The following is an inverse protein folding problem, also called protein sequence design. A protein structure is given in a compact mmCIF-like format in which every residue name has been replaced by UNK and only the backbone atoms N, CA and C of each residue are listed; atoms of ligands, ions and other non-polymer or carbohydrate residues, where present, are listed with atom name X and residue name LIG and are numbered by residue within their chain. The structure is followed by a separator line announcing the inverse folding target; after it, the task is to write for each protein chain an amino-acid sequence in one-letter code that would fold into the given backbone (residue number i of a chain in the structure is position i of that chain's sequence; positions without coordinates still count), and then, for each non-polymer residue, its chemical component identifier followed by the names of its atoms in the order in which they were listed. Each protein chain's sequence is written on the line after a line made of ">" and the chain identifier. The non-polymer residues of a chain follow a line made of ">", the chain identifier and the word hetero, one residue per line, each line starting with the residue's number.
data_IF_855021602333
#
_entry.id   IF_855021602333
#
_cell.length_a   1.000
_cell.length_b   1.000
_cell.length_c   1.000
_cell.angle_alpha   90.00
_cell.angle_beta   90.00
_cell.angle_gamma   90.00
#
_symmetry.space_group_name_H-M   'P 1'
#
loop_
_entity.id
_entity.type
_entity.pdbx_description
1 polymer ?
#
# COMPACT_ATOMS: atom_id res chain seq x y z
N UNK A 1 4.49 -27.25 20.59
CA UNK A 1 4.64 -26.55 21.28
C UNK A 1 4.98 -24.90 21.36
N UNK A 2 4.79 -23.88 21.59
CA UNK A 2 5.74 -22.64 21.09
C UNK A 2 5.74 -21.98 22.50
N UNK A 3 6.97 -21.79 22.77
CA UNK A 3 7.42 -20.81 24.06
C UNK A 3 7.71 -19.36 23.33
N UNK A 4 6.92 -18.38 24.40
CA UNK A 4 6.94 -16.85 23.69
C UNK A 4 7.74 -16.50 25.29
N UNK A 5 8.79 -15.78 25.28
CA UNK A 5 9.33 -15.04 26.39
C UNK A 5 9.79 -13.46 25.62
N UNK A 6 9.85 -12.05 26.10
CA UNK A 6 8.96 -11.00 26.02
C UNK A 6 9.29 -10.43 24.23
N UNK A 7 8.02 -11.12 24.10
CA UNK A 7 7.49 -10.64 23.02
C UNK A 7 7.77 -11.34 21.68
N UNK A 8 9.04 -12.38 21.92
CA UNK A 8 9.86 -13.76 20.94
C UNK A 8 9.67 -14.49 20.80
N UNK A 9 9.57 -15.26 19.53
CA UNK A 9 9.77 -16.92 20.07
C UNK A 9 10.84 -17.55 20.61
N UNK A 10 10.84 -17.79 21.92
CA UNK A 10 12.26 -18.69 22.47
C UNK A 10 12.27 -19.70 22.18
N UNK A 11 11.17 -20.56 21.87
CA UNK A 11 11.50 -21.98 21.37
C UNK A 11 10.29 -22.44 21.13
N UNK A 12 10.58 -24.01 19.52
CA UNK A 12 9.46 -24.46 19.25
C UNK A 12 9.94 -26.15 19.64
N UNK A 13 8.82 -26.60 20.23
CA UNK A 13 9.34 -28.12 21.60
C UNK A 13 7.73 -28.93 20.73
N UNK A 14 8.55 -29.84 21.09
CA UNK A 14 7.53 -31.00 20.77
C UNK A 14 6.22 -31.10 21.71
N UNK A 15 5.22 -31.67 21.08
CA UNK A 15 3.66 -31.23 22.14
C UNK A 15 4.19 -31.97 23.04
N UNK A 16 3.29 -31.54 24.57
CA UNK A 16 3.52 -32.03 26.00
C UNK A 16 4.69 -31.67 26.46
N UNK A 17 5.43 -31.37 25.78
CA UNK A 17 6.82 -30.39 26.66
C UNK A 17 6.64 -29.77 27.92
N UNK A 18 6.72 -29.81 28.67
CA UNK A 18 6.38 -29.39 30.64
C UNK A 18 7.81 -28.48 29.72
N UNK A 19 7.01 -26.92 29.91
CA UNK A 19 7.57 -25.78 30.59
C UNK A 19 7.23 -25.34 31.41
N UNK A 20 7.86 -23.85 32.64
CA UNK A 20 7.42 -23.32 33.43
C UNK A 20 6.62 -22.09 32.20
N UNK A 21 5.32 -21.75 32.51
CA UNK A 21 5.35 -20.45 31.96
C UNK A 21 4.39 -19.69 32.34
N UNK A 22 4.24 -18.50 33.09
CA UNK A 22 3.04 -17.33 33.33
C UNK A 22 1.67 -18.10 33.19
N UNK A 23 1.65 -18.14 31.60
CA UNK A 23 0.38 -18.12 31.08
C UNK A 23 0.29 -19.61 29.87
N UNK A 24 -0.62 -20.26 30.17
CA UNK A 24 -1.05 -21.60 28.94
C UNK A 24 -1.72 -21.16 28.30
N UNK A 25 -1.85 -21.18 26.85
CA UNK A 25 -3.01 -20.96 25.98
C UNK A 25 -3.18 -22.44 25.27
N UNK A 26 -4.33 -23.51 25.41
CA UNK A 26 -4.63 -24.35 24.94
C UNK A 26 -4.78 -24.16 23.31
N UNK A 27 -3.81 -24.20 22.26
CA UNK A 27 -4.63 -24.35 20.52
C UNK A 27 -4.81 -25.87 20.31
N UNK A 28 -5.14 -26.83 21.38
CA UNK A 28 -6.02 -28.03 20.57
C UNK A 28 -6.28 -28.26 19.24
N UNK A 29 -6.30 -28.36 18.25
CA UNK A 29 -7.37 -28.31 16.69
C UNK A 29 -7.14 -26.84 16.45
N UNK A 30 -6.75 -25.98 16.85
CA UNK A 30 -6.21 -24.62 16.37
C UNK A 30 -4.37 -24.63 15.39
N UNK A 31 -5.02 -23.88 14.39
CA UNK A 31 -3.86 -23.29 13.74
C UNK A 31 -2.81 -22.18 14.51
N UNK A 32 -1.61 -22.06 14.86
CA UNK A 32 -1.08 -21.00 15.21
C UNK A 32 0.31 -20.46 14.29
N UNK A 33 -0.83 -19.31 13.73
CA UNK A 33 -0.15 -18.16 13.06
C UNK A 33 0.92 -17.31 13.63
N UNK A 34 1.69 -16.65 13.07
CA UNK A 34 2.13 -15.22 13.06
C UNK A 34 0.99 -13.68 12.80
N UNK A 35 0.98 -13.11 13.79
CA UNK A 35 0.02 -11.98 13.44
C UNK A 35 0.09 -11.77 11.66
N UNK A 36 -0.94 -11.31 11.15
CA UNK A 36 -1.18 -10.73 9.74
C UNK A 36 -0.55 -9.77 9.58
N UNK A 37 -0.02 -9.32 8.40
CA UNK A 37 -0.06 -7.69 8.33
C UNK A 37 -0.47 -7.18 6.88
N UNK A 38 -1.15 -6.01 7.20
CA UNK A 38 -2.06 -5.82 6.05
C UNK A 38 -1.28 -4.31 5.43
N UNK A 39 -0.66 -4.71 4.40
CA UNK A 39 0.38 -3.66 3.81
C UNK A 39 -0.20 -2.36 3.03
N UNK A 40 -1.55 -2.43 3.24
CA UNK A 40 -2.15 -1.13 2.76
C UNK A 40 -4.08 -0.99 3.14
N UNK A 41 -3.55 0.52 3.97
CA UNK A 41 -4.93 0.42 4.57
C UNK A 41 -4.84 2.28 4.21
N UNK A 42 -6.38 2.31 3.83
CA UNK A 42 -6.45 4.23 4.12
C UNK A 42 -7.56 4.72 5.29
N UNK A 43 -6.92 4.41 6.35
CA UNK A 43 -7.21 5.23 7.44
C UNK A 43 -7.68 7.37 7.63
N UNK A 44 -8.84 7.59 7.73
CA UNK A 44 -8.95 9.25 7.96
C UNK A 44 -9.19 9.24 6.33
N UNK A 45 -9.62 8.66 5.39
CA UNK A 45 -9.98 9.16 3.72
C UNK A 45 -11.56 9.87 3.99
N UNK A 46 -12.70 9.03 4.91
CA UNK A 46 -13.89 9.43 5.26
C UNK A 46 -14.38 9.48 6.44
N UNK A 47 -13.33 9.23 7.04
CA UNK A 47 -13.65 10.01 9.34
C UNK A 47 -12.37 10.99 9.21
N UNK A 48 -13.05 11.23 10.79
CA UNK A 48 -11.69 11.77 11.34
C UNK A 48 -10.87 10.53 11.57
N UNK A 49 -9.16 11.10 11.51
CA UNK A 49 -8.45 10.01 11.63
C UNK A 49 -8.46 9.29 12.88
N UNK A 50 -8.32 9.72 14.33
CA UNK A 50 -8.71 9.26 15.30
C UNK A 50 -9.67 7.95 15.77
N UNK A 51 -11.18 8.86 14.76
CA UNK A 51 -12.29 7.85 14.87
C UNK A 51 -11.81 6.68 14.18
N UNK A 52 -11.13 7.24 12.87
CA UNK A 52 -11.22 5.81 11.61
C UNK A 52 -10.03 4.99 12.20
N UNK A 53 -9.17 5.24 12.56
CA UNK A 53 -7.95 4.35 13.75
C UNK A 53 -8.61 3.36 14.87
N UNK A 54 -9.17 4.05 15.66
CA UNK A 54 -9.71 3.36 16.54
C UNK A 54 -10.97 1.87 16.33
N UNK A 55 -11.47 1.79 15.40
CA UNK A 55 -12.42 1.67 14.25
C UNK A 55 -11.59 0.97 13.89
N UNK A 56 -11.08 0.81 12.73
CA UNK A 56 -10.30 -0.37 11.75
C UNK A 56 -9.55 -1.20 12.28
N UNK A 57 -8.79 -0.43 13.45
CA UNK A 57 -7.52 -1.01 14.26
C UNK A 57 -8.01 -2.26 15.07
N UNK A 58 -8.88 -1.88 15.60
CA UNK A 58 -9.98 -2.65 16.57
C UNK A 58 -10.53 -4.09 15.11
N UNK A 59 -11.39 -3.63 14.14
CA UNK A 59 -11.41 -4.50 13.16
C UNK A 59 -10.49 -5.84 12.73
N UNK A 60 -9.19 -4.97 12.55
CA UNK A 60 -8.21 -5.29 11.55
C UNK A 60 -7.44 -6.64 13.03
N UNK A 61 -7.69 -6.33 14.44
CA UNK A 61 -7.51 -7.16 15.85
C UNK A 61 -8.36 -8.34 15.42
N UNK A 62 -9.71 -8.16 15.89
CA UNK A 62 -10.58 -9.13 15.91
C UNK A 62 -10.27 -10.19 14.21
N UNK A 63 -9.74 -9.99 12.69
CA UNK A 63 -9.48 -10.21 11.93
C UNK A 63 -8.05 -10.94 11.82
N UNK A 64 -7.30 -11.39 12.93
CA UNK A 64 -6.24 -11.42 13.02
C UNK A 64 -4.60 -10.59 12.28
N UNK A 65 -5.29 -9.32 12.16
CA UNK A 65 -4.04 -8.79 11.61
C UNK A 65 -3.59 -7.50 13.07
N UNK A 66 -2.06 -7.87 12.87
CA UNK A 66 -1.48 -7.22 14.09
C UNK A 66 -0.44 -6.04 13.86
N UNK A 67 -0.67 -5.88 12.55
CA UNK A 67 0.17 -4.13 11.93
C UNK A 67 -0.73 -3.99 11.04
N UNK A 68 -0.80 -2.92 10.12
CA UNK A 68 -1.48 -2.11 9.37
C UNK A 68 -0.18 -0.67 8.58
N UNK A 69 0.38 -0.96 7.16
CA UNK A 69 0.67 0.18 6.64
C UNK A 69 -0.22 1.17 6.00
N UNK A 70 -0.41 2.41 7.01
CA UNK A 70 -1.27 3.37 6.37
C UNK A 70 -0.70 4.19 5.73
N UNK A 71 -1.52 4.34 4.41
CA UNK A 71 -1.12 5.81 3.20
C UNK A 71 -1.55 7.26 3.46
N UNK A 72 -0.95 8.02 3.54
CA UNK A 72 -1.48 9.61 3.91
C UNK A 72 -0.65 10.52 2.47
N UNK A 73 -1.47 11.04 2.68
CA UNK A 73 -0.94 12.20 1.31
C UNK A 73 -0.43 13.88 2.45
N UNK A 74 0.83 14.13 2.07
CA UNK A 74 1.00 15.09 2.90
C UNK A 74 0.53 16.56 2.25
N UNK A 75 0.04 17.95 2.78
CA UNK A 75 -0.59 18.57 2.14
C UNK A 75 0.84 19.69 1.51
N UNK A 76 1.64 19.59 2.01
CA UNK A 76 3.02 20.20 1.28
C UNK A 76 3.63 20.29 0.05
N UNK A 77 4.09 20.60 -0.46
CA UNK A 77 5.30 20.26 -1.31
C UNK A 77 6.29 18.96 -1.15
N UNK A 78 6.96 19.80 0.21
CA UNK A 78 7.77 18.53 0.59
C UNK A 78 7.18 17.59 1.87
N UNK A 79 8.00 16.81 2.32
CA UNK A 79 7.50 15.98 3.23
C UNK A 79 8.44 16.50 4.77
N UNK A 80 7.50 16.64 5.24
CA UNK A 80 7.70 17.41 6.57
C UNK A 80 7.46 16.56 7.80
N UNK A 81 8.79 16.76 8.71
CA UNK A 81 8.32 15.69 9.91
C UNK A 81 7.10 16.17 11.15
N UNK A 82 7.19 17.19 11.19
CA UNK A 82 5.93 17.81 12.02
C UNK A 82 4.61 17.37 11.82
N UNK A 83 4.47 17.11 10.13
CA UNK A 83 3.30 16.94 9.79
C UNK A 83 2.55 15.34 10.46
N UNK A 84 3.72 13.94 10.04
CA UNK A 84 3.97 12.71 10.74
C UNK A 84 3.99 12.86 11.90
N UNK A 85 4.46 13.69 13.17
CA UNK A 85 4.65 13.38 14.04
C UNK A 85 3.25 13.99 14.69
N UNK A 86 1.85 15.21 14.00
CA UNK A 86 1.09 14.92 13.88
C UNK A 86 0.04 14.28 13.75
N UNK A 87 0.34 13.21 13.11
CA UNK A 87 -1.21 12.27 12.59
C UNK A 87 0.03 10.90 13.75
N UNK A 88 0.65 10.57 14.40
CA UNK A 88 1.45 10.13 15.33
C UNK A 88 0.74 10.23 16.49
N UNK A 89 0.33 11.65 16.82
CA UNK A 89 -0.05 12.04 17.78
C UNK A 89 -1.44 11.49 17.86
N UNK A 90 -1.89 11.73 17.09
CA UNK A 90 -3.83 11.30 16.98
C UNK A 90 -3.55 9.76 16.44
N UNK A 91 -3.07 8.93 16.06
CA UNK A 91 -3.24 7.25 15.38
C UNK A 91 -2.88 6.53 16.93
N UNK A 92 -1.57 6.99 17.18
CA UNK A 92 -1.16 6.31 18.19
C UNK A 92 -1.97 5.46 19.51
N UNK A 93 -2.81 6.64 20.27
CA UNK A 93 -3.74 6.39 21.42
C UNK A 93 -5.06 6.06 20.88
N UNK A 94 -5.46 5.85 19.59
CA UNK A 94 -5.91 5.44 18.96
C UNK A 94 -6.16 3.83 18.24
N UNK A 95 -4.67 3.17 18.33
CA UNK A 95 -4.59 2.22 17.41
C UNK A 95 -4.81 1.13 18.64
N UNK A 96 -4.76 -0.19 18.01
CA UNK A 96 -4.84 -1.07 19.05
C UNK A 96 -4.35 -2.45 18.67
N UNK A 97 -3.36 -2.17 17.46
CA UNK A 97 -2.42 -2.72 17.03
C UNK A 97 -1.03 -2.21 16.52
N UNK A 98 0.10 -2.72 16.09
CA UNK A 98 1.03 -1.90 15.26
C UNK A 98 0.60 -0.81 14.15
N UNK A 99 1.12 -0.08 13.95
CA UNK A 99 0.92 1.04 12.28
C UNK A 99 2.40 1.37 11.92
N UNK A 100 2.95 1.34 10.56
CA UNK A 100 3.38 2.22 9.69
C UNK A 100 3.25 2.96 8.59
N UNK A 101 3.70 4.26 8.79
CA UNK A 101 2.99 4.88 7.50
C UNK A 101 3.74 4.64 6.28
N UNK A 102 2.93 4.92 4.86
CA UNK A 102 3.43 5.34 3.63
C UNK A 102 3.34 6.36 3.17
N UNK A 103 3.82 7.05 2.59
CA UNK A 103 3.63 8.18 2.14
C UNK A 103 3.88 8.60 0.61
N UNK A 104 2.40 9.50 0.19
CA UNK A 104 2.57 9.33 -1.55
C UNK A 104 3.21 10.91 -2.04
N UNK A 105 4.24 10.02 -2.90
CA UNK A 105 5.10 10.47 -3.77
C UNK A 105 4.03 11.25 -5.13
N UNK A 106 3.69 12.79 -4.88
CA UNK A 106 2.60 13.32 -5.69
C UNK A 106 2.87 14.73 -6.82
N UNK A 107 4.10 15.46 -5.73
CA UNK A 107 4.98 16.38 -6.94
C UNK A 107 6.53 15.88 -6.72
N UNK A 108 6.70 16.84 -7.37
CA UNK A 108 8.52 16.79 -8.00
C UNK A 108 9.23 17.30 -6.76
N UNK A 109 8.94 17.88 -5.90
CA UNK A 109 9.55 18.83 -4.76
C UNK A 109 9.53 17.36 -3.54
N UNK A 110 8.25 16.39 -3.78
CA UNK A 110 8.56 15.34 -2.89
C UNK A 110 9.93 14.08 -3.01
N UNK A 111 10.71 13.61 -4.12
CA UNK A 111 11.59 13.52 -4.45
C UNK A 111 12.88 13.82 -3.97
N UNK A 112 12.71 15.47 -3.94
CA UNK A 112 14.16 15.88 -2.97
C UNK A 112 13.61 15.52 -1.35
N UNK A 113 12.73 14.91 -1.04
CA UNK A 113 12.53 15.05 0.60
C UNK A 113 12.53 13.61 1.19
N UNK A 114 12.36 12.60 -0.01
CA UNK A 114 12.76 11.41 0.18
C UNK A 114 13.67 10.78 1.09
N UNK A 115 14.85 11.62 1.23
CA UNK A 115 15.88 11.64 2.25
C UNK A 115 15.26 11.32 3.73
N UNK A 116 14.68 12.72 3.56
CA UNK A 116 14.66 13.33 4.87
C UNK A 116 13.45 12.32 5.57
N UNK A 117 11.95 11.85 4.58
CA UNK A 117 11.36 10.76 5.14
C UNK A 117 11.53 9.47 5.71
N UNK A 118 13.01 8.94 5.06
CA UNK A 118 13.06 7.88 5.28
C UNK A 118 14.73 7.47 6.25
N UNK A 119 15.30 8.77 6.91
CA UNK A 119 16.09 9.05 7.91
C UNK A 119 15.23 10.12 9.18
N UNK A 120 14.52 10.72 9.01
CA UNK A 120 13.79 11.44 10.36
C UNK A 120 12.99 10.92 10.27
N UNK A 121 12.01 10.30 9.51
CA UNK A 121 10.51 9.79 9.79
C UNK A 121 10.31 8.15 9.68
N UNK A 122 11.41 7.39 9.58
CA UNK A 122 11.50 5.88 9.55
C UNK A 122 10.22 5.41 8.42
N UNK A 123 9.95 6.07 7.29
CA UNK A 123 9.55 5.78 5.75
C UNK A 123 10.03 4.83 5.26
N UNK A 124 9.68 4.22 5.00
CA UNK A 124 10.05 3.11 3.92
C UNK A 124 9.34 2.33 2.56
N UNK A 125 8.43 2.94 2.70
CA UNK A 125 7.24 2.47 1.61
C UNK A 125 6.94 4.24 1.22
N UNK A 126 6.99 4.43 -0.35
CA UNK A 126 6.00 5.34 -0.67
C UNK A 126 5.19 4.96 -2.06
N UNK A 127 3.91 5.53 -2.13
CA UNK A 127 2.76 5.61 -2.86
C UNK A 127 2.60 6.21 -3.82
N UNK A 128 2.45 5.30 -5.03
CA UNK A 128 1.95 6.15 -6.48
C UNK A 128 0.59 5.86 -6.95
N UNK A 129 -0.08 6.65 -7.20
CA UNK A 129 -1.97 6.52 -7.64
C UNK A 129 -1.76 6.90 -9.21
N UNK A 130 -1.74 5.55 -10.09
CA UNK A 130 -1.72 6.08 -11.61
C UNK A 130 -2.83 6.15 -12.90
N UNK A 131 -4.05 6.21 -11.90
CA UNK A 131 -5.33 6.92 -12.09
C UNK A 131 -5.49 8.24 -12.37
N UNK A 132 -4.58 8.89 -10.75
CA UNK A 132 -4.53 10.07 -11.16
C UNK A 132 -3.21 11.06 -12.05
N UNK A 133 -4.29 10.98 -12.94
CA UNK A 133 -3.55 11.77 -14.28
C UNK A 133 -4.73 12.92 -14.84
N UNK A 134 -4.08 13.77 -14.92
CA UNK A 134 -5.09 15.04 -15.51
C UNK A 134 -5.65 14.40 -16.99
N UNK A 135 -6.74 13.61 -16.40
CA UNK A 135 -8.18 13.08 -17.13
C UNK A 135 -8.98 13.98 -16.67
N UNK A 136 -9.58 14.87 -17.99
CA UNK A 136 -11.15 15.70 -18.10
C UNK A 136 -12.18 14.85 -17.36
N UNK A 137 -11.98 13.65 -17.10
CA UNK A 137 -13.18 12.57 -16.80
C UNK A 137 -12.85 12.65 -15.11
N UNK A 138 -13.61 12.83 -14.41
CA UNK A 138 -14.67 12.81 -13.03
C UNK A 138 -14.83 11.42 -12.82
N UNK A 139 -13.97 9.92 -12.87
CA UNK A 139 -14.37 8.94 -12.55
C UNK A 139 -15.01 8.21 -10.74
N UNK A 140 -14.87 9.14 -10.08
CA UNK A 140 -14.61 9.17 -8.78
C UNK A 140 -15.30 10.46 -7.79
N UNK A 141 -15.71 11.60 -8.38
CA UNK A 141 -16.15 12.98 -7.57
C UNK A 141 -15.04 13.49 -7.49
N UNK A 142 -13.59 13.29 -7.59
CA UNK A 142 -12.53 13.92 -6.84
C UNK A 142 -11.86 14.62 -8.14
N UNK A 143 -12.30 15.42 -8.56
CA UNK A 143 -11.63 16.39 -8.97
C UNK A 143 -10.89 17.00 -8.49
N UNK A 144 -10.98 16.99 -7.19
CA UNK A 144 -9.43 18.23 -6.11
C UNK A 144 -8.81 17.27 -5.30
N UNK A 145 -8.06 16.47 -6.04
CA UNK A 145 -7.57 15.21 -5.65
C UNK A 145 -5.83 15.72 -5.07
N UNK A 146 -5.60 16.92 -5.47
CA UNK A 146 -4.76 17.89 -4.84
C UNK A 146 -3.51 17.37 -5.58
N UNK A 147 -3.50 16.89 -6.62
CA UNK A 147 -2.16 16.83 -7.13
C UNK A 147 -2.47 17.50 -8.41
N UNK A 148 -1.03 18.21 -8.76
CA UNK A 148 -0.53 19.09 -9.57
C UNK A 148 0.03 19.24 -10.39
N UNK A 149 0.26 17.51 -10.32
CA UNK A 149 0.92 17.49 -11.59
C UNK A 149 0.63 15.33 -12.29
N UNK A 150 1.06 15.26 -13.41
CA UNK A 150 0.17 14.17 -13.78
C UNK A 150 1.30 13.26 -13.32
N UNK A 151 0.66 11.77 -12.87
CA UNK A 151 1.88 10.63 -12.77
C UNK A 151 2.16 10.23 -14.78
N UNK A 152 3.25 10.79 -15.04
CA UNK A 152 4.22 10.26 -16.44
C UNK A 152 4.91 9.38 -15.95
N UNK A 153 5.17 8.55 -16.87
CA UNK A 153 6.53 7.68 -17.08
C UNK A 153 7.54 7.90 -16.57
N UNK A 154 7.84 9.24 -17.18
CA UNK A 154 9.26 9.81 -16.64
C UNK A 154 9.44 10.15 -15.12
N UNK A 155 8.36 10.99 -14.49
CA UNK A 155 7.94 11.02 -13.15
C UNK A 155 8.19 9.55 -12.03
N UNK A 156 6.82 8.68 -12.84
CA UNK A 156 7.33 7.35 -12.26
C UNK A 156 8.86 6.61 -12.28
N UNK A 157 9.14 6.55 -13.05
CA UNK A 157 10.53 5.95 -13.49
C UNK A 157 11.83 7.02 -12.70
N UNK A 158 12.01 8.51 -12.51
CA UNK A 158 12.81 9.04 -12.06
C UNK A 158 12.48 8.66 -10.05
N UNK A 159 11.44 8.95 -10.12
CA UNK A 159 10.63 8.47 -8.38
C UNK A 159 11.63 6.89 -8.36
N UNK A 160 11.29 6.15 -9.01
CA UNK A 160 11.77 4.73 -8.42
C UNK A 160 13.14 5.09 -8.78
N UNK A 161 14.29 6.10 -9.69
CA UNK A 161 15.75 5.97 -9.31
C UNK A 161 16.24 6.53 -7.93
N UNK A 162 15.28 7.59 -7.49
CA UNK A 162 15.58 7.96 -6.23
C UNK A 162 15.52 7.10 -4.88
N UNK A 163 14.27 6.26 -5.09
CA UNK A 163 14.07 5.61 -4.38
C UNK A 163 15.33 4.18 -4.11
N UNK A 164 15.48 3.74 -5.56
CA UNK A 164 16.68 2.60 -5.69
C UNK A 164 17.90 3.15 -4.56
N UNK A 165 18.10 4.34 -4.34
CA UNK A 165 19.52 4.34 -3.37
C UNK A 165 19.83 3.87 -1.78
N UNK A 166 18.18 3.41 -1.74
CA UNK A 166 18.65 2.94 -0.46
C UNK A 166 18.35 1.12 -0.28
N UNK A 167 19.24 0.63 -1.85
CA UNK A 167 19.27 -0.65 -1.31
C UNK A 167 18.07 -1.69 -0.76
N UNK A 168 17.21 -1.62 -1.53
CA UNK A 168 16.60 -2.49 -1.47
C UNK A 168 15.33 -2.37 -0.13
N UNK A 169 15.72 -1.46 1.10
CA UNK A 169 15.17 -0.81 2.10
C UNK A 169 14.01 0.16 2.08
N UNK A 170 14.04 0.29 0.66
CA UNK A 170 12.81 1.41 0.39
C UNK A 170 11.81 0.60 -0.57
N UNK A 171 10.35 0.77 -0.90
CA UNK A 171 9.80 0.32 -1.55
C UNK A 171 8.65 1.10 -2.55
N UNK A 172 8.82 1.40 -3.62
CA UNK A 172 7.64 2.07 -4.69
C UNK A 172 6.52 1.16 -3.86
N UNK A 173 5.83 1.65 -3.96
CA UNK A 173 4.02 0.98 -3.72
C UNK A 173 2.79 1.88 -5.17
N UNK A 174 2.68 0.98 -6.10
CA UNK A 174 2.05 1.51 -7.24
C UNK A 174 0.36 0.78 -7.15
N UNK A 175 -0.61 2.15 -7.28
CA UNK A 175 -1.96 1.03 -7.72
C UNK A 175 -1.77 1.19 -9.55
N UNK A 176 -1.78 -0.13 -9.53
CA UNK A 176 -1.27 0.06 -11.28
C UNK A 176 -2.37 0.20 -12.16
N UNK A 177 -2.84 0.61 -12.34
CA UNK A 177 -4.31 0.79 -13.56
C UNK A 177 -3.92 2.12 -14.71
N UNK A 178 -4.16 1.69 -16.18
CA UNK A 178 -3.69 2.60 -17.23
C UNK A 178 -5.07 3.53 -17.00
N UNK A 179 -5.45 4.88 -16.84
CA UNK A 179 -6.18 5.33 -16.55
C UNK A 179 -7.20 6.02 -18.12
N UNK A 180 -6.25 6.04 -19.09
CA UNK A 180 -6.29 6.29 -20.33
C UNK A 180 -7.38 4.97 -21.06
N UNK A 181 -6.81 4.10 -20.76
CA UNK A 181 -7.48 2.51 -21.10
C UNK A 181 -9.19 2.99 -20.79
N UNK A 182 -9.39 3.56 -19.61
CA UNK A 182 -10.51 3.85 -18.58
C UNK A 182 -11.59 4.45 -18.73
N UNK A 183 -10.94 5.91 -19.22
CA UNK A 183 -11.57 6.68 -19.74
C UNK A 183 -12.18 6.52 -21.47
N UNK A 184 -11.66 5.96 -21.95
CA UNK A 184 -11.56 5.34 -23.60
C UNK A 184 -12.96 4.29 -23.58
N UNK A 185 -12.98 3.33 -22.84
CA UNK A 185 -13.85 2.41 -22.42
C UNK A 185 -15.09 2.94 -21.62
N UNK A 186 -15.41 3.85 -20.63
CA UNK A 186 -16.22 4.40 -19.77
C UNK A 186 -17.11 4.83 -20.58
N UNK A 187 -17.45 5.75 -22.00
CA UNK A 187 -17.98 6.45 -22.68
C UNK A 187 -19.12 4.89 -23.07
N UNK A 188 -18.23 3.72 -23.60
CA UNK A 188 -18.77 2.96 -24.56
C UNK A 188 -19.92 1.70 -23.80
N UNK A 189 -19.42 1.99 -22.09
CA UNK A 189 -20.12 0.69 -21.28
C UNK A 189 -21.19 1.87 -21.38
N UNK A 190 -21.02 3.20 -21.04
CA UNK A 190 -22.57 3.91 -20.87
C UNK A 190 -23.00 4.09 -21.81
N UNK A 191 -23.10 4.19 -23.37
CA UNK A 191 -23.91 3.99 -24.45
C UNK A 191 -24.04 2.54 -24.60
N UNK A 192 -23.54 1.65 -23.53
CA UNK A 192 -24.28 0.36 -23.98
C UNK A 192 -25.50 0.12 -23.14
N UNK A 193 -25.69 1.42 -22.18
CA UNK A 193 -26.91 1.57 -21.36
C UNK A 193 -26.18 0.28 -19.87
N UNK A 194 -25.00 -0.14 -19.74
CA UNK A 194 -24.75 -0.85 -18.54
C UNK A 194 -24.85 -0.14 -17.27
N UNK A 195 -24.88 -1.05 -16.08
CA UNK A 195 -25.49 -0.02 -14.20
C UNK A 195 -25.03 -0.89 -13.26
N UNK A 196 -24.56 -0.21 -12.73
CA UNK A 196 -23.97 -1.30 -11.36
C UNK A 196 -22.97 -1.68 -11.32
N UNK A 197 -22.51 -2.63 -10.47
CA UNK A 197 -21.45 -3.54 -10.13
C UNK A 197 -20.29 -3.79 -11.58
N UNK A 198 -21.53 -4.64 -12.24
CA UNK A 198 -20.71 -5.08 -13.79
C UNK A 198 -20.40 -4.10 -14.62
N UNK A 199 -20.88 -3.26 -14.91
CA UNK A 199 -20.58 -1.34 -15.33
C UNK A 199 -19.24 -1.36 -15.07
N UNK A 200 -19.03 -0.89 -13.56
CA UNK A 200 -17.88 -0.80 -12.87
C UNK A 200 -16.90 -1.62 -13.19
N UNK A 201 -16.85 -3.11 -13.24
CA UNK A 201 -15.70 -4.08 -13.73
C UNK A 201 -15.70 -3.97 -15.20
N UNK A 202 -16.53 -3.90 -16.08
CA UNK A 202 -16.40 -3.63 -17.57
C UNK A 202 -16.00 -2.16 -18.02
N UNK A 203 -16.27 -0.81 -17.27
CA UNK A 203 -15.10 -0.08 -17.54
C UNK A 203 -13.75 -0.01 -17.00
N UNK A 204 -13.51 -0.47 -16.36
CA UNK A 204 -11.88 -1.35 -15.50
C UNK A 204 -11.54 -2.66 -16.48
N UNK A 205 -11.09 -2.91 -17.80
CA UNK A 205 -10.26 -3.77 -18.64
C UNK A 205 -9.41 -4.77 -18.06
N UNK A 206 -8.98 -5.94 -17.75
CA UNK A 206 -7.95 -6.17 -17.81
C UNK A 206 -6.67 -5.87 -17.95
N UNK A 207 -6.86 -5.59 -19.06
CA UNK A 207 -5.48 -4.92 -19.73
C UNK A 207 -5.05 -3.61 -19.15
N UNK A 208 -6.24 -2.66 -18.19
CA UNK A 208 -5.40 -1.68 -17.60
C UNK A 208 -5.14 -1.67 -16.31
N UNK A 209 -4.97 -2.78 -15.81
CA UNK A 209 -4.26 -3.54 -14.86
C UNK A 209 -3.03 -3.72 -15.55
N UNK A 210 -2.92 -5.01 -16.32
CA UNK A 210 -1.73 -6.02 -16.63
C UNK A 210 -0.64 -5.47 -17.19
N UNK A 211 -1.09 -4.01 -18.04
CA UNK A 211 -0.38 -3.41 -18.95
C UNK A 211 0.94 -2.46 -17.76
N UNK A 212 -0.13 -1.90 -17.23
CA UNK A 212 0.50 -1.17 -16.00
C UNK A 212 1.44 -1.92 -15.24
N UNK A 213 1.53 -3.36 -14.99
CA UNK A 213 1.90 -3.90 -14.11
C UNK A 213 3.13 -4.33 -14.83
N UNK A 214 3.17 -4.75 -15.78
CA UNK A 214 4.17 -5.33 -17.12
C UNK A 214 5.11 -3.80 -17.20
N UNK A 215 4.40 -2.76 -17.36
CA UNK A 215 5.69 -1.39 -17.34
C UNK A 215 6.18 -1.32 -15.74
N UNK A 216 5.45 -1.47 -14.66
CA UNK A 216 6.14 -1.19 -13.57
C UNK A 216 7.35 -1.89 -13.22
N UNK A 217 6.68 -3.44 -13.38
CA UNK A 217 7.83 -4.19 -13.13
C UNK A 217 9.24 -4.07 -13.98
N UNK A 218 9.34 -3.48 -15.39
CA UNK A 218 10.25 -3.37 -16.43
C UNK A 218 11.35 -1.64 -15.48
N UNK A 219 10.34 -1.27 -15.06
CA UNK A 219 10.89 0.10 -14.98
C UNK A 219 11.75 -0.53 -13.32
N UNK A 220 11.14 -1.38 -12.46
CA UNK A 220 11.82 -1.89 -10.91
C UNK A 220 13.25 -2.47 -10.98
N UNK A 221 12.71 -3.71 -12.93
CA UNK A 221 14.24 -4.24 -13.05
C UNK A 221 15.34 -3.02 -13.53
N UNK A 222 15.09 -2.17 -14.11
CA UNK A 222 16.16 -1.20 -14.89
C UNK A 222 16.79 -0.28 -13.77
N UNK A 223 15.50 -0.09 -12.63
CA UNK A 223 16.49 1.41 -11.69
C UNK A 223 16.62 0.10 -10.54
N UNK A 224 16.22 -0.82 -10.24
CA UNK A 224 16.95 -1.35 -9.09
C UNK A 224 15.60 -1.48 -7.62
N UNK A 225 14.78 -0.63 -8.16
CA UNK A 225 13.57 -0.24 -6.83
C UNK A 225 12.49 -1.55 -6.72
N UNK A 226 12.55 -1.99 -5.46
CA UNK A 226 11.71 -2.73 -5.55
C UNK A 226 9.90 -2.34 -5.56
N UNK A 227 9.58 -2.99 -6.10
CA UNK A 227 7.99 -2.55 -6.21
C UNK A 227 7.06 -3.69 -5.80
N UNK A 228 6.14 -2.70 -5.46
CA UNK A 228 4.86 -3.66 -4.62
C UNK A 228 3.75 -2.65 -5.20
N UNK A 229 3.25 -4.05 -6.52
CA UNK A 229 1.92 -3.67 -7.08
C UNK A 229 0.54 -3.95 -5.74
N UNK A 230 -0.38 -2.94 -5.53
CA UNK A 230 -1.29 -3.28 -4.49
C UNK A 230 -2.63 -3.55 -5.24
N UNK A 231 -3.63 -4.39 -4.48
CA UNK A 231 -4.82 -5.29 -4.54
C UNK A 231 -5.01 -5.09 -6.00
N UNK A 232 -4.41 -6.61 -6.60
CA UNK A 232 -4.35 -6.97 -7.46
C UNK A 232 -5.55 -7.75 -7.75
N UNK A 233 -6.39 -7.33 -9.09
CA UNK A 233 -7.61 -8.04 -9.46
C UNK A 233 -7.73 -8.76 -10.55
N UNK A 234 -7.02 -9.25 -11.24
CA UNK A 234 -7.07 -9.92 -12.51
C UNK A 234 -5.83 -10.91 -12.57
N UNK A 235 -6.17 -12.03 -13.24
CA UNK A 235 -5.20 -13.39 -13.15
C UNK A 235 -4.02 -12.62 -14.06
N UNK A 236 -3.82 -11.71 -15.48
CA UNK A 236 -3.08 -11.32 -16.35
C UNK A 236 -1.89 -10.56 -15.44
N UNK A 237 -2.58 -9.69 -14.74
CA UNK A 237 -1.81 -8.84 -13.84
C UNK A 237 -0.81 -9.73 -13.15
N UNK A 238 -1.19 -10.83 -12.27
CA UNK A 238 -0.79 -11.81 -11.25
C UNK A 238 0.55 -12.50 -12.27
N UNK A 239 -0.02 -12.75 -13.25
CA UNK A 239 1.13 -13.59 -14.20
C UNK A 239 2.08 -12.51 -14.73
N UNK A 240 2.02 -11.08 -14.95
CA UNK A 240 2.91 -9.92 -15.10
C UNK A 240 4.05 -10.22 -14.42
N UNK A 241 3.15 -9.97 -13.17
CA UNK A 241 4.36 -10.12 -11.56
C UNK A 241 4.92 -11.62 -11.55
N UNK A 242 4.57 -12.65 -11.60
CA UNK A 242 5.71 -13.87 -11.74
C UNK A 242 6.57 -13.46 -12.72
N UNK A 243 5.90 -13.21 -14.05
CA UNK A 243 7.24 -12.61 -15.39
C UNK A 243 8.48 -11.80 -14.63
N UNK A 244 8.30 -10.69 -14.09
CA UNK A 244 8.73 -9.41 -13.57
C UNK A 244 10.23 -10.71 -12.68
N UNK A 245 9.02 -10.90 -11.37
CA UNK A 245 10.02 -11.61 -10.20
C UNK A 245 11.34 -12.60 -11.05
N UNK A 246 10.58 -12.96 -12.38
CA UNK A 246 11.80 -13.98 -12.49
C UNK A 246 12.91 -13.55 -13.54
N UNK A 247 12.46 -12.04 -13.67
CA UNK A 247 13.97 -11.25 -14.35
C UNK A 247 14.63 -10.64 -13.43
N UNK A 248 14.02 -10.33 -12.25
CA UNK A 248 15.12 -9.72 -11.09
C UNK A 248 15.51 -10.49 -9.75
N UNK A 249 16.01 -11.85 -10.44
CA UNK A 249 16.82 -12.64 -9.58
C UNK A 249 17.95 -12.88 -9.80
#
# INVERSE_FOLDING_TARGET
>A
DIAIENGKIAAILSPGTACEAETVIDASGKYVFPGCIDPHVHWGCYQDMGVDTRMESAAAAIGGYTTCLQYRRTPGPNFEPQYVQQLLDVMTPNSYIDYGLQLFITKQDHKNTVDLAVKEMGVSSFKFFTTERNVDVDIRGLRDSGIPEPYTDGFMYESMQELAKYDGNVVANFHPENIELVVTVAPKVKAAGEMGLAAWDHVRPEIAEAETVSRLSYFSEKTGCPLYCVHISCAEAAEKIEQGKKTNL
#
